data_IF_583294904201
#
_entry.id   IF_583294904201
#
_cell.length_a   1.000
_cell.length_b   1.000
_cell.length_c   1.000
_cell.angle_alpha   90.00
_cell.angle_beta   90.00
_cell.angle_gamma   90.00
#
_symmetry.space_group_name_H-M   'P 1'
#
loop_
_entity.id
_entity.type
_entity.pdbx_description
1 polymer ?
#
# COMPACT_ATOMS: atom_id res chain seq x y z
N UNK A 1 -4.45 -13.63 6.34
CA UNK A 1 -5.33 -12.95 7.85
C UNK A 1 -4.96 -11.52 7.61
N UNK A 2 -6.01 -10.67 8.61
CA UNK A 2 -5.64 -9.47 8.75
C UNK A 2 -5.01 -9.28 9.84
N UNK A 3 -4.05 -7.93 9.36
CA UNK A 3 -2.57 -7.80 10.57
C UNK A 3 -3.02 -7.18 12.41
N UNK A 4 -4.40 -7.20 12.00
CA UNK A 4 -5.16 -7.38 13.66
C UNK A 4 -4.79 -8.21 14.04
N UNK A 5 -5.48 -9.59 13.19
CA UNK A 5 -5.59 -10.92 14.23
C UNK A 5 -3.91 -11.63 14.23
N UNK A 6 -2.89 -10.72 13.76
CA UNK A 6 -1.53 -11.37 13.97
C UNK A 6 -0.83 -10.72 15.36
N UNK A 7 -0.66 -11.45 16.33
CA UNK A 7 -0.66 -11.11 17.70
C UNK A 7 1.23 -11.50 17.96
N UNK A 8 1.82 -11.96 16.92
CA UNK A 8 3.04 -12.47 17.01
C UNK A 8 3.30 -12.57 15.56
N UNK A 9 4.11 -12.16 14.92
CA UNK A 9 4.81 -12.07 13.60
C UNK A 9 6.46 -12.82 13.88
N UNK A 10 7.23 -13.15 14.47
CA UNK A 10 8.14 -13.61 15.04
C UNK A 10 8.53 -14.71 13.92
N UNK A 11 7.43 -15.58 14.38
CA UNK A 11 7.36 -16.90 13.70
C UNK A 11 7.84 -17.22 12.02
N UNK A 12 7.83 -15.69 11.51
CA UNK A 12 7.55 -15.77 9.96
C UNK A 12 8.56 -15.56 9.28
N UNK A 13 9.57 -15.38 8.49
CA UNK A 13 10.72 -15.15 7.90
C UNK A 13 10.46 -14.20 6.75
N UNK A 14 9.33 -13.53 6.11
CA UNK A 14 8.85 -13.17 5.67
C UNK A 14 7.85 -12.66 5.80
N UNK A 15 7.18 -11.21 5.89
CA UNK A 15 5.87 -10.75 6.00
C UNK A 15 5.39 -9.76 4.54
N UNK A 16 3.91 -9.92 4.30
CA UNK A 16 3.84 -9.67 3.46
C UNK A 16 2.83 -7.95 3.81
N UNK A 17 3.15 -6.90 3.99
CA UNK A 17 2.24 -5.89 4.52
C UNK A 17 1.34 -5.21 3.75
N UNK A 18 0.01 -5.26 3.66
CA UNK A 18 -0.83 -4.39 2.56
C UNK A 18 -1.57 -3.48 3.20
N UNK A 19 -1.58 -2.22 2.63
CA UNK A 19 -2.58 -1.33 2.69
C UNK A 19 -2.89 0.30 1.77
N UNK A 20 -4.03 0.44 2.30
CA UNK A 20 -4.81 1.35 1.38
C UNK A 20 -3.61 2.77 1.59
N UNK A 21 -3.66 3.44 0.07
CA UNK A 21 -3.71 5.05 0.49
C UNK A 21 -4.67 5.23 1.23
N UNK A 22 -4.70 6.35 2.19
CA UNK A 22 -5.79 7.37 2.93
C UNK A 22 -5.27 8.69 3.40
N UNK A 23 -6.13 9.40 2.51
CA UNK A 23 -5.45 11.20 2.43
C UNK A 23 -4.20 11.32 2.74
N UNK A 24 -3.64 10.97 0.80
CA UNK A 24 -2.18 11.29 0.60
C UNK A 24 -1.14 10.32 1.54
N UNK A 25 -1.36 9.13 2.35
CA UNK A 25 -0.34 8.25 2.66
C UNK A 25 -1.15 7.46 3.42
N UNK A 26 -0.28 6.50 4.99
CA UNK A 26 -0.81 5.50 5.41
C UNK A 26 -1.77 6.64 6.61
N UNK A 27 -3.02 5.61 6.80
CA UNK A 27 -3.98 6.29 7.96
C UNK A 27 -2.88 6.03 9.10
N UNK A 28 -3.90 6.41 10.18
CA UNK A 28 -3.34 6.16 11.67
C UNK A 28 -3.17 4.83 12.29
N UNK A 29 -3.90 3.92 11.72
CA UNK A 29 -4.21 1.75 11.74
C UNK A 29 -2.47 1.44 11.00
N UNK A 30 -2.52 2.11 9.66
CA UNK A 30 -1.43 1.30 9.30
C UNK A 30 -0.23 1.91 9.65
N UNK A 31 -0.05 3.03 10.32
CA UNK A 31 1.61 3.75 10.99
C UNK A 31 1.57 3.08 11.93
N UNK A 32 0.57 2.82 13.13
CA UNK A 32 1.01 1.98 13.77
C UNK A 32 0.93 0.58 14.00
N UNK A 33 0.71 -0.35 12.81
CA UNK A 33 0.92 -1.94 12.63
C UNK A 33 2.31 -1.65 11.89
N UNK A 34 2.62 -0.75 11.10
CA UNK A 34 4.19 -0.82 10.46
C UNK A 34 4.97 -0.44 11.58
N UNK A 35 4.93 -0.01 11.81
CA UNK A 35 5.84 0.32 13.57
C UNK A 35 5.98 -0.61 14.74
N UNK A 36 4.42 -1.17 14.68
CA UNK A 36 4.66 -3.04 15.11
C UNK A 36 5.66 -3.97 14.93
N UNK A 37 5.62 -4.35 13.69
CA UNK A 37 6.17 -5.21 12.55
C UNK A 37 6.99 -5.12 11.96
N UNK A 38 7.48 -3.53 11.30
CA UNK A 38 8.68 -3.29 11.23
C UNK A 38 9.28 -3.00 12.10
N UNK A 39 10.39 -3.73 12.47
CA UNK A 39 11.22 -3.53 13.72
C UNK A 39 12.53 -4.16 13.14
N UNK A 40 13.72 -4.34 13.57
CA UNK A 40 15.17 -4.63 13.29
C UNK A 40 15.52 -6.12 12.56
N UNK A 41 15.38 -6.60 11.74
CA UNK A 41 16.15 -7.97 11.31
C UNK A 41 14.66 -8.42 10.75
N UNK A 42 13.33 -7.23 10.92
CA UNK A 42 12.03 -8.14 10.25
C UNK A 42 12.03 -7.72 8.59
N UNK A 43 12.51 -9.05 7.82
CA UNK A 43 12.25 -9.21 6.44
C UNK A 43 10.65 -8.53 5.92
N UNK A 44 10.22 -7.30 5.33
CA UNK A 44 8.73 -7.23 4.70
C UNK A 44 8.80 -6.94 3.23
N UNK A 45 7.75 -7.21 2.71
CA UNK A 45 7.64 -7.31 1.36
C UNK A 45 6.19 -5.72 1.34
N UNK A 46 6.42 -5.18 1.25
CA UNK A 46 5.20 -3.61 1.18
C UNK A 46 4.54 -3.52 -0.03
N UNK A 47 2.60 -4.20 0.37
CA UNK A 47 2.27 -3.66 -0.82
C UNK A 47 0.91 -2.43 -0.55
N UNK A 48 0.67 -1.60 -1.39
CA UNK A 48 0.15 -0.37 -1.45
C UNK A 48 -1.10 -0.31 -2.16
N UNK A 49 -2.67 -0.02 -2.19
CA UNK A 49 -3.15 0.68 -3.40
C UNK A 49 -3.92 1.85 -2.97
N UNK A 50 -3.76 2.40 -4.27
CA UNK A 50 -4.25 3.52 -4.83
C UNK A 50 -5.04 4.31 -5.31
N UNK A 51 -6.04 5.26 -5.15
CA UNK A 51 -6.56 5.57 -6.43
C UNK A 51 -6.23 6.46 -7.26
N UNK A 52 -5.09 6.91 -6.96
CA UNK A 52 -4.41 7.80 -8.18
C UNK A 52 -3.69 7.18 -9.29
N UNK A 53 -4.11 7.48 -10.73
CA UNK A 53 -3.33 6.71 -11.97
C UNK A 53 -2.20 6.74 -11.10
N UNK A 54 -1.13 5.87 -12.23
CA UNK A 54 0.31 5.52 -11.76
C UNK A 54 0.90 6.17 -12.48
N UNK A 55 0.81 7.39 -13.15
CA UNK A 55 1.74 8.44 -13.77
C UNK A 55 1.53 9.79 -12.94
N UNK A 56 0.41 9.91 -11.86
CA UNK A 56 0.21 10.97 -10.88
C UNK A 56 1.54 11.29 -10.36
N UNK A 57 2.07 12.48 -10.49
CA UNK A 57 3.29 12.95 -9.84
C UNK A 57 3.19 13.32 -7.92
N UNK A 58 2.12 13.10 -7.51
CA UNK A 58 2.22 13.49 -6.02
C UNK A 58 2.62 11.69 -5.76
N UNK A 59 2.29 10.88 -6.28
CA UNK A 59 1.62 9.40 -5.78
C UNK A 59 2.92 9.11 -5.15
N UNK A 60 4.41 9.31 -6.01
CA UNK A 60 5.84 9.02 -4.98
C UNK A 60 6.07 9.65 -3.92
N UNK A 61 5.43 10.94 -3.42
CA UNK A 61 5.54 11.25 -1.96
C UNK A 61 4.32 10.45 -1.09
N UNK A 62 3.21 10.18 -1.78
CA UNK A 62 2.30 9.67 -0.99
C UNK A 62 3.01 8.32 -0.37
N UNK A 63 3.43 7.11 -1.13
CA UNK A 63 4.11 6.10 -1.19
C UNK A 63 5.67 5.98 -0.41
N UNK A 64 6.03 7.30 -0.87
CA UNK A 64 7.33 7.55 0.31
C UNK A 64 7.04 7.26 1.62
N UNK A 65 5.92 7.82 1.89
CA UNK A 65 5.62 7.88 3.71
C UNK A 65 5.21 6.48 4.23
N UNK A 66 4.85 5.57 3.15
CA UNK A 66 4.79 4.13 3.49
C UNK A 66 6.36 3.44 3.81
N UNK A 67 6.93 4.02 3.03
CA UNK A 67 8.58 3.20 2.96
C UNK A 67 8.96 4.18 4.31
N UNK A 68 8.81 4.89 4.57
CA UNK A 68 9.59 6.09 5.80
C UNK A 68 8.83 5.38 7.14
N UNK A 69 7.73 5.13 7.06
CA UNK A 69 6.68 4.27 8.21
C UNK A 69 7.31 2.47 8.43
N UNK A 70 8.17 2.39 7.30
CA UNK A 70 7.98 0.97 7.70
C UNK A 70 9.71 0.22 7.60
N UNK A 71 10.45 1.70 7.63
CA UNK A 71 11.80 1.85 7.73
C UNK A 71 13.11 1.11 9.03
N UNK A 72 11.64 0.82 10.22
CA UNK A 72 12.13 -0.21 10.78
C UNK A 72 12.98 -1.83 10.28
N UNK A 73 12.29 -1.78 9.62
CA UNK A 73 12.59 -3.11 9.07
C UNK A 73 13.57 -3.13 7.39
N UNK A 74 14.03 -4.71 7.20
CA UNK A 74 14.43 -4.88 6.37
C UNK A 74 13.33 -5.08 4.61
N UNK A 75 13.18 -3.76 4.03
CA UNK A 75 11.92 -4.02 3.07
C UNK A 75 12.64 -4.87 1.91
N UNK A 76 12.26 -6.04 1.66
CA UNK A 76 12.72 -7.23 0.57
C UNK A 76 12.51 -6.84 -0.65
N UNK A 77 10.92 -5.43 -0.68
CA UNK A 77 10.36 -5.28 -1.72
C UNK A 77 9.20 -4.39 -1.14
N UNK A 78 8.83 -3.76 -2.29
CA UNK A 78 7.60 -2.55 -2.43
C UNK A 78 6.98 -2.64 -4.02
N UNK A 79 5.55 -3.00 -3.48
CA UNK A 79 4.60 -3.05 -4.65
C UNK A 79 3.67 -1.81 -4.51
N UNK A 80 3.02 -1.17 -5.96
CA UNK A 80 1.79 -0.22 -5.67
C UNK A 80 0.83 -0.83 -6.94
N UNK A 81 -0.15 -0.56 -6.76
CA UNK A 81 -1.01 -0.33 -7.99
C UNK A 81 -2.57 0.23 -7.54
N UNK A 82 -2.91 0.21 -8.76
CA UNK A 82 -4.27 1.29 -8.85
C UNK A 82 -5.64 0.22 -8.04
N UNK A 83 -6.16 0.57 -6.94
CA UNK A 83 -7.17 0.20 -6.23
C UNK A 83 -8.71 1.45 -6.56
N UNK A 84 -9.80 0.99 -6.25
CA UNK A 84 -11.04 1.53 -6.09
C UNK A 84 -10.98 2.15 -5.09
N UNK A 85 -10.95 3.97 -5.95
CA UNK A 85 -11.80 4.79 -4.61
C UNK A 85 -13.47 4.27 -4.02
N UNK A 86 -13.39 4.63 -2.83
CA UNK A 86 -14.85 4.28 -1.99
C UNK A 86 -15.71 5.52 -2.82
N UNK A 87 -16.91 5.03 -2.91
CA UNK A 87 -18.43 6.15 -2.97
C UNK A 87 -18.30 7.22 -2.02
N UNK A 88 -17.96 6.94 -0.88
CA UNK A 88 -18.22 8.19 0.08
C UNK A 88 -17.29 9.35 0.25
N UNK A 89 -15.89 8.45 -0.24
CA UNK A 89 -14.63 9.59 -0.42
C UNK A 89 -14.96 10.27 -1.76
N UNK A 90 -15.29 9.51 -2.55
CA UNK A 90 -15.28 10.70 -3.88
C UNK A 90 -16.54 11.59 -3.64
N UNK A 91 -17.32 11.00 -2.94
CA UNK A 91 -18.99 12.25 -2.71
C UNK A 91 -18.00 12.90 -2.37
N UNK A 92 -17.25 13.00 -1.26
CA UNK A 92 -16.77 14.16 -0.46
C UNK A 92 -15.64 14.98 -1.00
N UNK A 93 -14.57 14.21 -2.02
CA UNK A 93 -13.91 15.25 -3.21
C UNK A 93 -14.79 15.80 -3.70
N UNK A 94 -15.84 15.47 -4.22
CA UNK A 94 -17.18 16.41 -5.19
C UNK A 94 -17.43 17.59 -4.69
N UNK A 95 -17.75 17.54 -3.67
CA UNK A 95 -18.29 18.49 -2.69
C UNK A 95 -17.02 19.50 -1.96
N UNK A 96 -15.68 19.12 -1.94
CA UNK A 96 -14.77 19.95 -1.09
C UNK A 96 -15.05 21.45 -1.99
N UNK A 97 -14.15 22.46 -1.02
CA UNK A 97 -13.83 23.58 -1.48
C UNK A 97 -12.74 23.65 -2.28
N UNK A 98 -11.92 22.81 -2.04
CA UNK A 98 -10.80 22.73 -2.49
C UNK A 98 -11.03 22.39 -4.64
N UNK A 99 -10.74 23.11 -5.50
CA UNK A 99 -10.48 22.64 -6.85
C UNK A 99 -9.84 21.23 -7.27
N UNK A 100 -8.67 21.66 -6.92
CA UNK A 100 -7.83 20.47 -7.44
C UNK A 100 -8.77 18.93 -6.80
N UNK A 101 -9.09 18.77 -4.93
CA UNK A 101 -9.91 17.69 -5.51
C UNK A 101 -11.40 16.97 -5.83
N UNK A 102 -11.81 18.47 -5.50
CA UNK A 102 -12.99 18.25 -7.24
C UNK A 102 -12.49 17.58 -8.57
N UNK A 103 -11.50 18.17 -9.00
CA UNK A 103 -11.14 17.79 -10.07
C UNK A 103 -10.34 16.58 -9.99
N UNK A 104 -9.71 15.97 -9.26
CA UNK A 104 -9.97 14.60 -9.61
C UNK A 104 -10.56 13.52 -8.92
N UNK A 105 -12.06 14.01 -8.17
CA UNK A 105 -12.85 13.13 -7.85
C UNK A 105 -13.62 12.83 -9.64
N UNK A 106 -13.82 14.32 -10.30
CA UNK A 106 -13.83 14.13 -12.00
C UNK A 106 -13.29 12.85 -12.41
N UNK A 107 -11.70 12.97 -12.40
CA UNK A 107 -10.92 12.18 -13.20
C UNK A 107 -10.61 10.85 -12.64
N UNK A 108 -11.42 10.69 -11.62
CA UNK A 108 -11.21 9.21 -11.32
C UNK A 108 -11.25 7.76 -12.28
N UNK A 109 -10.23 7.08 -12.41
CA UNK A 109 -9.97 6.19 -12.95
C UNK A 109 -10.11 4.61 -12.56
N UNK A 110 -10.34 4.80 -11.06
CA UNK A 110 -9.88 3.45 -10.43
C UNK A 110 -11.01 2.55 -10.25
N UNK A 111 -12.12 2.80 -10.79
CA UNK A 111 -13.50 1.81 -10.64
C UNK A 111 -13.33 0.89 -11.53
N UNK A 112 -13.51 -0.27 -10.74
CA UNK A 112 -13.22 -1.49 -11.24
C UNK A 112 -11.99 -2.08 -11.27
N UNK A 113 -10.87 -1.47 -10.12
CA UNK A 113 -9.78 -1.46 -9.65
C UNK A 113 -9.60 -2.27 -8.50
N UNK A 114 -8.69 -2.91 -8.29
CA UNK A 114 -7.08 -3.79 -9.11
C UNK A 114 -8.14 -4.85 -9.83
N UNK A 115 -7.94 -4.45 -11.21
CA UNK A 115 -8.05 -5.50 -12.15
C UNK A 115 -7.42 -6.84 -12.74
N UNK A 116 -7.44 -7.69 -13.44
CA UNK A 116 -6.37 -9.18 -13.69
C UNK A 116 -5.54 -8.43 -13.79
N UNK A 117 -5.01 -7.66 -14.61
CA UNK A 117 -3.74 -7.38 -14.68
C UNK A 117 -2.90 -6.69 -13.75
N UNK A 118 -3.56 -5.85 -12.80
CA UNK A 118 -2.85 -5.78 -11.26
C UNK A 118 -2.69 -6.80 -10.72
N UNK A 119 -4.03 -7.62 -10.30
CA UNK A 119 -3.67 -8.92 -9.32
C UNK A 119 -2.61 -10.01 -9.54
N UNK A 120 -2.10 -10.30 -11.71
CA UNK A 120 -1.37 -11.00 -11.95
C UNK A 120 -0.16 -10.12 -11.04
N UNK A 121 0.16 -8.57 -11.67
CA UNK A 121 1.32 -8.02 -11.03
C UNK A 121 1.88 -8.37 -9.66
N UNK A 122 0.52 -8.29 -9.02
CA UNK A 122 1.33 -8.33 -7.25
C UNK A 122 1.41 -10.32 -7.22
N UNK A 123 0.78 -10.78 -8.06
CA UNK A 123 0.80 -12.59 -8.21
C UNK A 123 2.85 -12.70 -8.14
N UNK A 124 3.09 -11.93 -9.26
CA UNK A 124 4.20 -12.37 -9.67
C UNK A 124 5.42 -11.65 -8.66
N UNK A 125 5.33 -10.27 -7.79
CA UNK A 125 5.75 -9.25 -7.10
C UNK A 125 5.71 -10.63 -5.59
N UNK A 126 4.54 -11.42 -5.50
CA UNK A 126 4.89 -12.09 -4.26
C UNK A 126 6.15 -13.30 -4.61
N UNK A 127 5.72 -13.99 -5.54
CA UNK A 127 6.38 -14.68 -5.99
C UNK A 127 8.16 -14.50 -6.58
N UNK A 128 8.17 -13.45 -7.02
CA UNK A 128 9.67 -12.85 -6.64
C UNK A 128 10.89 -12.55 -5.42
N UNK A 129 9.33 -12.29 -4.38
CA UNK A 129 10.24 -11.78 -2.78
C UNK A 129 9.93 -13.27 -2.24
N UNK A 130 9.48 -14.36 -2.56
CA UNK A 130 9.53 -15.65 -2.05
C UNK A 130 10.79 -15.81 -2.28
N UNK A 131 11.10 -16.13 -4.07
CA UNK A 131 12.21 -16.45 -4.36
C UNK A 131 13.44 -15.76 -3.45
N UNK A 132 13.42 -14.74 -3.37
CA UNK A 132 14.42 -13.38 -3.09
C UNK A 132 14.73 -13.72 -1.40
N UNK A 133 13.82 -14.39 -0.62
CA UNK A 133 13.80 -14.47 0.98
C UNK A 133 14.77 -16.14 0.75
N UNK A 134 14.15 -16.69 -0.10
CA UNK A 134 14.51 -18.45 0.03
C UNK A 134 15.54 -18.72 -0.51
N UNK A 135 16.44 -17.66 -1.60
CA UNK A 135 17.78 -17.70 -1.97
C UNK A 135 18.72 -17.19 -1.08
N UNK A 136 18.12 -16.93 0.09
CA UNK A 136 19.29 -16.40 1.27
C UNK A 136 19.25 -17.03 2.56
N UNK A 137 18.07 -17.83 2.67
CA UNK A 137 18.47 -19.01 3.39
C UNK A 137 19.11 -20.41 3.42
#
# INVERSE_FOLDING_TARGET
MPICDVPDSSVYDLIFLGFPVHQFGPDKKAKMRMKQHCVPGRKVALFVTHAAPEGEPELQEWLSKFRECASGADIVGFFDCQGQMSKPVKMVLRLSRDKKLRDWAKQDSSKGQPDDSRITKAREFAREMLEKVGKKA
#
